data_IF_423161677554
#
_entry.id   IF_423161677554
#
_cell.length_a   1.000
_cell.length_b   1.000
_cell.length_c   1.000
_cell.angle_alpha   90.00
_cell.angle_beta   90.00
_cell.angle_gamma   90.00
#
_symmetry.space_group_name_H-M   'P 1'
#
loop_
_entity.id
_entity.type
_entity.pdbx_description
1 polymer ?
#
# COMPACT_ATOMS: atom_id res chain seq x y z
N UNK A 1 84.11 2.73 64.92
CA UNK A 1 83.53 3.27 64.02
C UNK A 1 81.76 3.03 63.72
N UNK A 2 80.77 3.95 64.49
CA UNK A 2 79.57 3.65 64.42
C UNK A 2 78.83 4.32 62.83
N UNK A 3 78.27 3.83 62.07
CA UNK A 3 77.51 4.33 61.29
C UNK A 3 76.30 4.77 61.50
N UNK A 4 75.96 6.06 60.47
CA UNK A 4 74.92 7.17 60.76
C UNK A 4 73.38 6.84 60.38
N UNK A 5 72.35 6.55 60.34
CA UNK A 5 71.14 5.88 60.14
C UNK A 5 71.00 6.88 59.18
N UNK A 6 70.75 6.38 57.46
CA UNK A 6 70.34 6.99 56.21
C UNK A 6 68.70 7.38 56.89
N UNK A 7 68.57 8.64 56.92
CA UNK A 7 67.54 9.48 56.73
C UNK A 7 66.67 9.04 55.74
N UNK A 8 65.54 8.03 55.52
CA UNK A 8 64.30 7.82 54.46
C UNK A 8 63.93 9.60 54.07
N UNK A 9 64.60 10.10 52.70
CA UNK A 9 63.47 11.10 52.64
C UNK A 9 61.82 11.30 52.62
N UNK A 10 60.97 12.00 52.90
CA UNK A 10 59.84 12.17 53.14
C UNK A 10 58.95 11.79 51.39
N UNK A 11 60.00 12.67 50.79
CA UNK A 11 59.89 12.08 48.71
C UNK A 11 59.84 10.65 48.66
N UNK A 12 60.59 10.21 48.91
CA UNK A 12 60.31 8.36 48.73
C UNK A 12 58.86 7.68 49.39
N UNK A 13 58.52 8.27 50.53
CA UNK A 13 57.18 8.01 51.18
C UNK A 13 55.62 8.45 50.23
N UNK A 14 56.10 9.58 49.90
CA UNK A 14 54.59 9.84 48.56
C UNK A 14 55.30 9.34 47.29
N UNK A 15 56.21 8.83 46.66
CA UNK A 15 56.11 8.14 45.62
C UNK A 15 55.43 7.18 45.89
N UNK A 16 55.85 6.19 46.80
CA UNK A 16 55.21 4.75 47.45
C UNK A 16 53.73 4.96 46.95
N UNK A 17 53.41 5.95 47.73
CA UNK A 17 51.91 6.09 48.02
C UNK A 17 51.08 6.35 46.77
N UNK A 18 51.75 7.66 46.07
CA UNK A 18 51.15 7.59 44.90
C UNK A 18 51.08 6.51 43.53
N UNK A 19 52.25 5.34 43.78
CA UNK A 19 52.50 4.33 43.31
C UNK A 19 51.33 3.38 43.62
N UNK A 20 51.12 2.92 45.02
CA UNK A 20 50.17 2.14 45.69
C UNK A 20 48.57 2.63 45.10
N UNK A 21 48.60 3.71 44.69
CA UNK A 21 47.05 4.22 44.50
C UNK A 21 47.13 3.99 42.98
N UNK A 22 48.06 4.40 42.23
CA UNK A 22 47.92 3.89 40.78
C UNK A 22 48.12 2.32 40.28
N UNK A 23 48.29 1.61 41.48
CA UNK A 23 48.26 -0.07 41.17
C UNK A 23 47.07 -0.31 41.93
N UNK A 24 46.34 0.89 42.49
CA UNK A 24 44.51 0.18 43.15
C UNK A 24 43.70 1.27 42.59
N UNK A 25 44.08 1.58 41.00
CA UNK A 25 43.16 2.55 40.14
C UNK A 25 43.00 1.28 39.13
N UNK A 26 41.08 0.78 39.87
CA UNK A 26 40.97 -0.39 38.74
C UNK A 26 40.64 0.77 37.17
N UNK A 27 41.43 0.11 35.99
CA UNK A 27 41.44 0.45 34.75
C UNK A 27 39.64 1.21 34.40
N UNK A 28 40.11 2.48 33.83
CA UNK A 28 38.85 3.21 34.02
C UNK A 28 37.91 2.26 32.34
N UNK A 29 36.42 1.66 32.80
CA UNK A 29 36.02 0.81 31.92
C UNK A 29 35.60 1.99 30.33
N UNK A 30 36.17 1.82 29.81
CA UNK A 30 35.83 2.72 28.31
C UNK A 30 34.19 2.18 27.87
N UNK A 31 33.64 3.54 28.41
CA UNK A 31 31.87 3.33 28.25
C UNK A 31 31.63 2.49 27.07
N UNK A 32 30.95 1.22 27.02
CA UNK A 32 30.20 0.71 26.20
C UNK A 32 29.09 0.93 25.32
N UNK A 33 28.82 1.52 24.49
CA UNK A 33 27.42 2.30 24.07
C UNK A 33 26.66 1.32 24.56
N UNK A 34 25.57 1.86 25.01
CA UNK A 34 24.14 0.85 25.04
C UNK A 34 24.01 0.23 23.83
N UNK A 35 23.75 -1.07 23.73
CA UNK A 35 23.49 -1.75 22.68
C UNK A 35 22.25 -1.42 22.16
N UNK A 36 22.26 -1.07 20.79
CA UNK A 36 21.28 -0.45 20.07
C UNK A 36 19.82 -1.61 20.47
N UNK A 37 18.81 -0.89 20.89
CA UNK A 37 17.38 -1.84 21.26
C UNK A 37 17.05 -2.28 19.83
N UNK A 38 17.41 -2.03 18.82
CA UNK A 38 17.23 -2.67 17.55
C UNK A 38 17.91 -3.51 17.10
N UNK A 39 17.72 -4.66 16.14
CA UNK A 39 18.65 -5.13 15.47
C UNK A 39 19.22 -4.10 14.18
N UNK A 40 19.87 -4.90 12.98
CA UNK A 40 20.09 -3.75 12.50
C UNK A 40 19.39 -4.57 11.03
N UNK A 41 18.75 -3.60 10.01
CA UNK A 41 18.12 -3.96 9.16
C UNK A 41 18.58 -4.83 8.13
N UNK A 42 18.46 -6.02 7.31
CA UNK A 42 18.99 -6.44 6.44
C UNK A 42 19.04 -5.88 5.05
N UNK A 43 20.08 -5.15 4.45
CA UNK A 43 19.85 -4.84 3.18
C UNK A 43 19.18 -5.07 1.74
N UNK A 44 18.44 -4.55 1.09
CA UNK A 44 17.88 -5.03 -0.15
C UNK A 44 18.51 -5.59 -1.09
N UNK A 45 18.56 -7.22 -1.26
CA UNK A 45 19.33 -7.66 -2.41
C UNK A 45 18.96 -7.22 -3.62
N UNK A 46 19.37 -5.93 -3.91
CA UNK A 46 19.14 -5.43 -5.43
C UNK A 46 18.85 -6.47 -6.94
N UNK A 47 19.52 -7.54 -6.10
CA UNK A 47 19.72 -8.73 -7.57
C UNK A 47 18.46 -9.75 -7.76
N UNK A 48 17.30 -9.15 -6.49
CA UNK A 48 16.27 -9.53 -5.97
C UNK A 48 14.97 -9.13 -6.86
N UNK A 49 15.20 -7.82 -7.33
CA UNK A 49 14.26 -6.93 -8.22
C UNK A 49 14.60 -7.39 -9.56
N UNK A 50 13.54 -7.55 -10.15
CA UNK A 50 13.34 -7.51 -12.21
C UNK A 50 14.51 -6.70 -12.17
N UNK A 51 14.72 -7.04 -13.46
CA UNK A 51 16.04 -6.32 -14.30
C UNK A 51 15.36 -4.81 -14.64
N UNK A 52 13.41 -4.74 -15.04
CA UNK A 52 12.78 -3.83 -15.52
C UNK A 52 13.46 -2.20 -14.09
N UNK A 53 13.19 -3.23 -12.86
CA UNK A 53 13.05 -2.14 -11.83
C UNK A 53 14.42 -1.81 -11.32
N UNK A 54 15.27 -2.15 -11.67
CA UNK A 54 16.90 -2.41 -10.75
C UNK A 54 17.31 -1.21 -11.26
N UNK A 55 17.47 -0.58 -12.70
CA UNK A 55 18.07 0.86 -12.98
C UNK A 55 17.42 1.71 -12.18
N UNK A 56 15.66 1.70 -12.30
CA UNK A 56 15.03 2.99 -11.95
C UNK A 56 15.39 2.92 -10.32
N UNK A 57 15.16 2.05 -9.48
CA UNK A 57 15.75 2.39 -7.99
C UNK A 57 17.27 2.69 -7.56
N UNK A 58 18.03 1.94 -8.21
CA UNK A 58 19.51 2.64 -8.05
C UNK A 58 19.60 4.04 -8.51
N UNK A 59 19.51 4.22 -9.53
CA UNK A 59 18.90 5.74 -9.97
C UNK A 59 18.51 6.52 -8.72
N UNK A 60 17.09 6.44 -8.42
CA UNK A 60 16.73 7.39 -7.92
C UNK A 60 17.07 7.40 -6.22
N UNK A 61 17.83 6.15 -6.06
CA UNK A 61 18.23 6.08 -4.59
C UNK A 61 19.63 6.67 -4.11
N UNK A 62 20.14 6.40 -5.75
CA UNK A 62 21.48 7.34 -5.55
C UNK A 62 21.51 8.88 -5.86
N UNK A 63 20.20 9.41 -6.33
CA UNK A 63 20.06 10.78 -6.55
C UNK A 63 19.21 11.48 -4.88
N UNK A 64 18.60 10.76 -4.35
CA UNK A 64 18.33 10.73 -3.55
C UNK A 64 18.93 10.69 -1.98
N UNK A 65 20.04 10.26 -2.33
CA UNK A 65 20.78 9.05 -1.37
C UNK A 65 19.46 8.77 -0.01
N UNK A 66 18.81 8.23 -0.89
CA UNK A 66 17.76 7.02 0.60
C UNK A 66 18.14 5.80 0.35
N UNK A 67 18.06 5.22 1.01
CA UNK A 67 17.76 3.13 1.60
C UNK A 67 17.13 2.96 -0.30
N UNK A 68 17.43 2.12 -1.03
CA UNK A 68 16.89 1.69 -2.50
C UNK A 68 15.23 1.00 -2.30
N UNK A 69 15.47 0.40 -1.01
CA UNK A 69 14.13 0.05 -0.32
C UNK A 69 13.19 1.03 -0.15
N UNK A 70 12.86 2.24 -0.46
CA UNK A 70 12.30 3.60 0.06
C UNK A 70 11.60 3.43 -1.52
N UNK A 71 12.24 2.77 -2.85
CA UNK A 71 11.85 3.41 -4.00
C UNK A 71 11.18 1.74 -4.53
N UNK A 72 11.99 0.39 -4.04
CA UNK A 72 12.00 -0.33 -4.39
C UNK A 72 9.98 -1.18 -3.82
N UNK A 73 9.99 -0.88 -2.60
CA UNK A 73 8.74 -1.10 -2.43
C UNK A 73 7.27 -0.66 -2.57
N UNK A 74 7.89 0.59 -3.44
CA UNK A 74 6.30 1.12 -3.58
C UNK A 74 6.46 0.98 -5.33
N UNK A 75 7.52 0.39 -5.85
CA UNK A 75 7.43 -0.13 -6.97
C UNK A 75 6.63 -1.41 -7.41
N UNK A 76 7.14 -1.92 -6.49
CA UNK A 76 6.18 -3.73 -6.81
C UNK A 76 4.97 -3.62 -5.68
N UNK A 77 4.57 -2.59 -5.05
CA UNK A 77 3.36 -2.53 -4.40
C UNK A 77 2.31 -1.94 -5.44
N UNK A 78 2.78 -0.76 -6.34
CA UNK A 78 1.99 -0.50 -7.54
C UNK A 78 2.15 -1.26 -8.59
N UNK A 79 3.12 -2.14 -8.75
CA UNK A 79 2.63 -3.24 -9.91
C UNK A 79 1.78 -4.58 -9.56
N UNK A 80 1.97 -5.11 -8.27
CA UNK A 80 0.79 -5.58 -7.71
C UNK A 80 -0.47 -5.17 -8.27
N UNK A 81 -1.06 -3.73 -7.47
CA UNK A 81 -2.28 -2.94 -7.93
C UNK A 81 -2.81 -3.32 -9.30
N UNK A 82 -1.62 -3.23 -10.35
CA UNK A 82 -2.06 -2.87 -11.78
C UNK A 82 -2.48 -4.60 -12.16
N UNK A 83 -2.30 -5.60 -11.85
CA UNK A 83 -2.05 -7.17 -12.47
C UNK A 83 -2.96 -7.71 -11.18
N UNK A 84 -3.67 -7.26 -9.83
CA UNK A 84 -4.09 -7.59 -8.88
C UNK A 84 -5.63 -8.58 -9.41
N UNK A 85 -6.19 -8.27 -10.37
CA UNK A 85 -7.04 -9.24 -10.85
C UNK A 85 -7.01 -9.61 -12.20
N UNK A 86 -6.15 -9.36 -13.02
CA UNK A 86 -5.46 -9.89 -14.57
C UNK A 86 -4.57 -10.82 -14.61
N UNK A 87 -3.64 -11.02 -13.56
CA UNK A 87 -3.21 -12.13 -13.07
C UNK A 87 -3.02 -13.35 -11.83
N UNK A 88 -3.00 -14.21 -11.89
CA UNK A 88 -3.05 -15.39 -11.02
C UNK A 88 -2.10 -16.41 -11.24
N UNK A 89 -1.67 -16.47 -10.01
CA UNK A 89 -0.44 -17.67 -9.53
C UNK A 89 -0.93 -18.60 -9.17
N UNK A 90 -0.79 -19.96 -9.33
CA UNK A 90 -1.38 -21.01 -8.76
C UNK A 90 0.07 -21.75 -8.30
N UNK A 91 -0.06 -21.62 -6.72
CA UNK A 91 1.22 -22.36 -6.38
C UNK A 91 1.68 -23.71 -6.04
N UNK A 92 0.32 -24.60 -6.01
CA UNK A 92 0.38 -25.48 -6.11
C UNK A 92 0.08 -26.00 -7.03
N UNK A 93 0.32 -27.26 -8.06
CA UNK A 93 0.28 -28.13 -8.94
C UNK A 93 -1.01 -28.68 -9.17
N UNK A 94 -1.63 -29.04 -7.67
CA UNK A 94 -2.51 -30.28 -7.57
C UNK A 94 -3.70 -29.42 -6.92
N UNK A 95 -3.71 -28.14 -6.40
CA UNK A 95 -4.89 -27.34 -5.70
C UNK A 95 -5.68 -26.32 -7.20
N UNK A 96 -6.56 -25.85 -6.91
CA UNK A 96 -7.55 -24.74 -7.21
C UNK A 96 -6.41 -23.53 -6.87
N UNK A 97 -5.87 -23.28 -5.77
CA UNK A 97 -5.46 -22.45 -4.92
C UNK A 97 -4.42 -21.35 -6.23
N UNK A 98 -5.28 -20.74 -6.02
CA UNK A 98 -4.89 -18.94 -7.04
C UNK A 98 -3.85 -17.90 -6.25
N UNK A 99 -3.45 -17.92 -6.22
CA UNK A 99 -2.48 -16.12 -5.70
C UNK A 99 -2.63 -15.06 -6.14
N UNK A 100 -2.89 -14.06 -5.98
CA UNK A 100 -2.85 -13.00 -6.98
C UNK A 100 -2.17 -11.69 -6.21
N UNK A 101 -1.69 -10.82 -7.59
CA UNK A 101 -0.67 -9.44 -6.92
C UNK A 101 -1.45 -8.36 -6.06
N UNK A 102 -1.92 -8.52 -5.14
CA UNK A 102 -2.28 -7.98 -4.10
C UNK A 102 -1.41 -7.73 -2.85
N UNK A 103 -0.45 -6.41 -2.66
CA UNK A 103 0.59 -6.02 -1.41
C UNK A 103 -0.03 -5.32 -0.69
N UNK A 104 0.29 -5.29 0.60
CA UNK A 104 0.29 -3.79 1.40
C UNK A 104 1.79 -4.18 2.79
N UNK A 105 2.49 -3.27 2.00
CA UNK A 105 3.76 -2.70 2.53
C UNK A 105 4.26 -1.08 3.20
N UNK A 106 4.75 -0.87 4.04
CA UNK A 106 5.25 0.06 4.93
C UNK A 106 6.59 0.26 4.95
N UNK A 107 6.81 1.69 5.07
CA UNK A 107 8.27 2.27 4.40
C UNK A 107 8.17 3.05 5.99
N UNK A 108 8.91 2.06 6.89
CA UNK A 108 9.35 2.45 8.11
C UNK A 108 10.98 3.22 7.83
N UNK A 109 10.73 4.50 8.81
CA UNK A 109 11.54 5.39 8.56
C UNK A 109 11.64 6.86 9.70
N UNK A 110 12.49 7.24 10.15
CA UNK A 110 12.70 8.22 11.20
C UNK A 110 11.87 9.45 9.87
N UNK A 111 11.61 11.01 10.61
CA UNK A 111 11.17 11.61 10.06
C UNK A 111 12.81 12.18 9.11
N UNK A 112 12.41 12.89 8.22
CA UNK A 112 13.14 13.85 7.13
C UNK A 112 14.11 12.47 6.46
N UNK A 113 14.04 11.26 6.56
CA UNK A 113 14.61 10.14 5.55
C UNK A 113 14.16 9.90 3.99
N UNK A 114 13.86 11.44 3.58
CA UNK A 114 12.91 11.15 2.17
C UNK A 114 12.41 10.21 1.98
N UNK A 115 11.09 9.11 2.97
CA UNK A 115 10.25 8.89 2.31
C UNK A 115 9.39 8.80 1.26
N UNK A 116 8.56 10.13 1.63
CA UNK A 116 7.34 11.13 1.23
C UNK A 116 8.56 11.04 -0.36
N UNK A 117 9.23 12.08 -0.88
CA UNK A 117 9.80 11.92 -2.23
C UNK A 117 10.27 10.74 -2.86
N UNK A 118 10.81 9.31 -2.18
CA UNK A 118 11.02 8.41 -2.45
C UNK A 118 10.09 7.75 -3.01
N UNK A 119 8.90 7.84 -2.24
CA UNK A 119 7.74 6.92 -2.76
C UNK A 119 7.31 7.81 -4.09
N UNK A 120 6.82 9.06 -4.46
CA UNK A 120 6.43 9.70 -5.10
C UNK A 120 7.14 9.61 -6.44
N UNK A 121 8.54 9.00 -6.30
CA UNK A 121 9.60 8.97 -8.02
C UNK A 121 9.08 7.60 -7.87
N UNK A 122 8.56 6.86 -6.88
CA UNK A 122 8.26 5.10 -7.52
C UNK A 122 6.90 5.12 -8.20
N UNK A 123 6.13 6.27 -7.73
CA UNK A 123 4.75 5.79 -7.96
C UNK A 123 4.49 7.04 -9.44
N UNK A 124 5.20 7.12 -9.66
CA UNK A 124 5.26 8.25 -11.02
C UNK A 124 4.62 7.98 -11.88
N UNK A 125 4.69 6.45 -12.36
CA UNK A 125 4.46 5.73 -13.88
C UNK A 125 2.85 5.61 -13.04
N UNK A 126 2.73 5.82 -12.31
CA UNK A 126 0.92 5.45 -11.98
C UNK A 126 -0.06 6.82 -12.01
N UNK A 127 0.80 7.69 -11.28
CA UNK A 127 0.25 9.38 -11.49
C UNK A 127 -0.05 9.65 -13.16
N UNK A 128 1.19 8.86 -14.06
CA UNK A 128 0.65 9.65 -15.65
C UNK A 128 -0.51 8.43 -16.16
N UNK A 129 -0.69 7.24 -15.54
CA UNK A 129 -2.05 6.32 -15.96
C UNK A 129 -3.32 6.89 -15.32
N UNK A 130 -2.95 7.56 -13.77
CA UNK A 130 -3.87 8.25 -13.57
C UNK A 130 -4.57 9.19 -13.81
N UNK A 131 -3.65 10.29 -14.72
CA UNK A 131 -3.77 11.17 -15.44
C UNK A 131 -4.38 11.20 -16.53
N UNK A 132 -4.04 9.89 -17.61
CA UNK A 132 -4.11 9.66 -18.48
C UNK A 132 -5.81 8.77 -18.46
N UNK A 133 -6.18 8.32 -17.33
CA UNK A 133 -7.67 7.80 -17.68
C UNK A 133 -8.82 8.66 -16.78
N UNK A 134 -8.17 10.10 -16.03
CA UNK A 134 -8.91 10.98 -15.57
C UNK A 134 -8.89 11.87 -17.16
N UNK A 135 -8.27 12.19 -17.85
CA UNK A 135 -8.52 12.71 -19.58
C UNK A 135 -9.46 12.44 -20.40
N UNK A 136 -9.32 11.04 -20.21
CA UNK A 136 -10.02 9.68 -21.39
C UNK A 136 -11.80 9.37 -20.84
N UNK A 137 -11.59 9.49 -19.26
CA UNK A 137 -12.91 10.23 -18.96
C UNK A 137 -13.56 11.08 -19.14
N UNK A 138 -12.90 12.10 -18.92
CA UNK A 138 -13.64 13.67 -19.19
C UNK A 138 -14.13 13.64 -20.53
N UNK A 139 -13.75 13.12 -21.52
CA UNK A 139 -13.52 12.89 -23.33
C UNK A 139 -15.07 12.66 -22.98
N UNK A 140 -14.91 10.81 -22.33
CA UNK A 140 -16.22 10.30 -22.51
C UNK A 140 -17.14 10.61 -21.73
N UNK A 141 -17.26 11.27 -21.19
CA UNK A 141 -18.38 12.23 -20.08
C UNK A 141 -18.75 13.41 -21.14
N UNK A 142 -18.04 14.27 -21.86
CA UNK A 142 -18.45 15.05 -22.26
C UNK A 142 -19.24 14.49 -23.81
N UNK A 143 -18.79 13.52 -23.99
CA UNK A 143 -19.36 12.70 -25.23
C UNK A 143 -20.72 12.24 -24.99
N UNK A 144 -20.80 11.63 -23.55
CA UNK A 144 -22.34 10.95 -23.09
C UNK A 144 -23.17 11.97 -22.80
N UNK A 145 -22.90 13.27 -22.37
CA UNK A 145 -23.63 14.35 -21.88
C UNK A 145 -24.07 14.80 -23.12
N UNK A 146 -23.28 14.91 -24.45
CA UNK A 146 -23.93 15.08 -25.69
C UNK A 146 -24.98 14.41 -26.13
N UNK A 147 -24.92 13.34 -26.56
CA UNK A 147 -25.47 11.66 -27.18
C UNK A 147 -26.75 11.99 -25.57
N UNK A 148 -26.64 12.23 -24.46
CA UNK A 148 -27.72 11.92 -23.48
C UNK A 148 -28.73 13.34 -23.95
N UNK A 149 -28.31 14.79 -23.69
CA UNK A 149 -28.98 15.45 -24.31
C UNK A 149 -29.73 15.48 -25.91
N UNK A 150 -28.88 15.07 -26.81
CA UNK A 150 -29.49 14.55 -28.12
C UNK A 150 -30.92 13.46 -27.90
N UNK A 151 -30.40 12.48 -27.14
CA UNK A 151 -31.57 11.27 -27.24
C UNK A 151 -32.68 12.21 -26.16
N UNK A 152 -32.27 12.85 -25.12
CA UNK A 152 -33.99 13.38 -24.71
C UNK A 152 -34.73 14.21 -25.49
N UNK A 153 -33.84 15.58 -26.30
CA UNK A 153 -34.53 15.75 -27.37
C UNK A 153 -35.18 15.17 -28.23
N UNK A 154 -34.63 14.08 -28.78
CA UNK A 154 -35.44 13.00 -29.58
C UNK A 154 -36.82 12.24 -28.78
N UNK A 155 -36.55 11.81 -27.98
CA UNK A 155 -37.45 10.97 -26.64
C UNK A 155 -38.54 12.12 -26.40
N UNK A 156 -38.67 13.37 -26.25
CA UNK A 156 -39.32 14.38 -26.52
C UNK A 156 -39.85 14.72 -27.73
N UNK A 157 -39.82 14.92 -28.78
CA UNK A 157 -39.91 14.57 -29.88
C UNK A 157 -40.77 13.53 -30.25
N UNK A 158 -40.51 12.13 -29.89
CA UNK A 158 -41.20 11.05 -29.96
C UNK A 158 -42.15 11.00 -28.98
N UNK A 159 -42.54 11.34 -28.45
CA UNK A 159 -43.40 11.53 -27.56
C UNK A 159 -44.53 12.74 -28.11
N UNK A 160 -44.18 13.41 -28.18
CA UNK A 160 -45.43 14.18 -28.88
C UNK A 160 -45.90 13.41 -30.14
N UNK A 161 -44.82 13.26 -31.12
CA UNK A 161 -46.00 12.16 -32.15
C UNK A 161 -46.44 10.61 -31.38
N UNK A 162 -45.70 10.16 -30.81
CA UNK A 162 -46.88 9.11 -30.35
C UNK A 162 -48.16 9.47 -29.36
N UNK A 163 -48.28 10.73 -28.93
CA UNK A 163 -48.82 11.73 -28.28
C UNK A 163 -50.22 11.79 -29.49
N UNK A 164 -49.47 12.57 -30.32
CA UNK A 164 -50.45 12.75 -31.70
C UNK A 164 -51.31 11.76 -32.61
N UNK A 165 -50.13 10.32 -32.52
CA UNK A 165 -50.81 9.54 -33.02
C UNK A 165 -52.14 8.97 -32.39
N UNK A 166 -51.69 8.66 -30.86
CA UNK A 166 -53.23 7.90 -30.45
C UNK A 166 -53.97 9.03 -30.37
N UNK A 167 -53.87 10.16 -30.21
CA UNK A 167 -55.59 11.41 -30.58
C UNK A 167 -55.70 11.15 -32.21
N UNK A 168 -55.34 10.45 -33.14
CA UNK A 168 -55.98 10.34 -34.23
C UNK A 168 -56.56 8.82 -34.62
N UNK A 169 -55.71 7.76 -34.06
CA UNK A 169 -55.98 6.27 -33.77
C UNK A 169 -55.88 5.39 -32.51
N UNK A 170 -56.90 5.50 -31.76
CA UNK A 170 -56.73 4.51 -30.14
C UNK A 170 -55.93 3.03 -30.25
N UNK A 171 -55.63 2.77 -31.60
CA UNK A 171 -55.33 1.44 -31.32
C UNK A 171 -53.89 1.44 -32.37
N UNK A 172 -53.31 3.00 -32.56
CA UNK A 172 -52.30 2.96 -33.36
C UNK A 172 -50.64 2.46 -32.29
N UNK A 173 -50.06 1.68 -32.79
CA UNK A 173 -48.60 0.71 -31.90
C UNK A 173 -47.82 2.02 -31.98
N UNK A 174 -47.38 2.22 -31.04
CA UNK A 174 -46.45 3.86 -30.47
C UNK A 174 -45.02 3.01 -29.95
N UNK A 175 -45.16 1.88 -29.49
CA UNK A 175 -43.94 1.26 -28.60
C UNK A 175 -42.65 1.36 -29.29
N UNK A 176 -42.55 1.36 -30.79
CA UNK A 176 -41.39 1.48 -31.02
C UNK A 176 -40.76 3.16 -31.10
N UNK A 177 -41.59 4.20 -31.06
CA UNK A 177 -41.18 5.64 -30.39
C UNK A 177 -40.83 5.57 -29.51
N UNK A 178 -41.30 4.89 -28.41
CA UNK A 178 -40.71 4.78 -27.22
C UNK A 178 -39.75 4.28 -26.49
N UNK A 179 -38.86 3.27 -27.43
CA UNK A 179 -38.18 2.80 -27.00
C UNK A 179 -36.72 3.64 -26.66
N UNK A 180 -35.93 3.33 -25.82
CA UNK A 180 -34.97 4.53 -25.40
C UNK A 180 -33.88 4.67 -26.44
N UNK A 181 -33.44 4.97 -27.09
CA UNK A 181 -32.34 4.79 -28.37
C UNK A 181 -31.10 4.57 -27.65
N UNK A 182 -30.84 5.11 -26.63
CA UNK A 182 -29.32 4.71 -25.80
C UNK A 182 -29.33 3.95 -24.25
N UNK A 183 -29.05 2.49 -24.75
CA UNK A 183 -28.71 1.59 -23.15
C UNK A 183 -27.20 1.88 -22.73
N UNK A 184 -26.05 2.54 -23.62
CA UNK A 184 -25.09 3.00 -22.88
C UNK A 184 -24.83 3.40 -21.84
N UNK A 185 -23.87 2.62 -20.83
CA UNK A 185 -24.16 3.24 -19.53
C UNK A 185 -23.77 4.15 -18.99
N UNK A 186 -24.20 5.01 -18.21
CA UNK A 186 -22.68 6.18 -17.71
C UNK A 186 -21.35 5.52 -18.04
N UNK A 187 -20.70 6.34 -18.78
CA UNK A 187 -18.97 6.23 -18.54
C UNK A 187 -18.88 6.51 -16.90
N UNK A 188 -17.70 5.26 -16.99
CA UNK A 188 -16.87 4.89 -15.25
C UNK A 188 -15.85 5.56 -15.13
N UNK A 189 -15.26 6.16 -14.68
CA UNK A 189 -13.73 7.06 -14.80
C UNK A 189 -13.04 5.25 -14.06
N UNK A 190 -12.14 4.80 -14.63
CA UNK A 190 -10.97 4.24 -14.48
C UNK A 190 -9.71 5.02 -13.20
N UNK A 191 -9.58 4.60 -11.95
CA UNK A 191 -9.08 5.08 -10.98
C UNK A 191 -8.13 3.51 -11.07
N UNK A 192 -6.55 4.20 -10.63
CA UNK A 192 -5.27 3.95 -9.97
C UNK A 192 -5.00 3.79 -8.86
N UNK A 193 -5.17 5.41 -8.50
CA UNK A 193 -4.98 5.79 -7.07
C UNK A 193 -6.04 6.07 -6.24
N UNK A 194 -5.98 5.96 -4.98
CA UNK A 194 -7.18 6.54 -3.71
C UNK A 194 -6.49 7.09 -2.55
N UNK A 195 -6.67 8.37 -2.37
CA UNK A 195 -5.72 8.45 -1.05
C UNK A 195 -7.61 9.11 -0.32
N UNK A 196 -7.18 8.82 0.93
CA UNK A 196 -7.96 9.33 2.36
C UNK A 196 -9.57 9.22 1.83
N UNK A 197 -9.96 8.63 1.95
CA UNK A 197 -11.34 7.78 1.76
C UNK A 197 -12.34 7.11 3.03
N UNK A 198 -13.69 7.14 2.78
CA UNK A 198 -14.28 5.89 3.57
C UNK A 198 -14.49 4.85 2.99
N UNK A 199 -14.18 3.91 3.67
CA UNK A 199 -14.77 2.18 3.46
C UNK A 199 -15.52 1.83 2.32
N UNK A 200 -16.83 2.59 2.50
CA UNK A 200 -17.95 2.49 1.92
C UNK A 200 -17.51 3.12 0.57
N UNK A 201 -17.17 4.34 0.48
CA UNK A 201 -16.49 4.64 -0.88
C UNK A 201 -15.66 4.19 -1.56
N UNK A 202 -14.64 2.94 -0.69
CA UNK A 202 -14.06 2.52 -1.10
C UNK A 202 -14.43 1.31 -1.91
N UNK A 203 -15.57 0.88 -1.17
CA UNK A 203 -16.79 -0.26 -1.57
C UNK A 203 -17.34 0.20 -3.20
N UNK A 204 -17.61 1.20 -3.58
CA UNK A 204 -18.36 1.85 -4.73
C UNK A 204 -17.00 2.17 -5.95
N UNK A 205 -15.91 2.70 -5.55
CA UNK A 205 -14.85 2.43 -6.11
C UNK A 205 -13.95 1.08 -6.86
N UNK A 206 -14.11 0.12 -5.79
CA UNK A 206 -13.89 -1.08 -6.17
C UNK A 206 -15.01 -1.68 -6.88
N UNK A 207 -15.98 -1.84 -6.74
CA UNK A 207 -16.80 -1.77 -7.65
C UNK A 207 -16.92 -1.29 -9.14
N UNK A 208 -16.51 -0.20 -8.91
CA UNK A 208 -16.58 0.57 -11.03
C UNK A 208 -15.06 0.02 -10.95
N UNK A 209 -13.89 -0.26 -10.32
CA UNK A 209 -12.82 -0.73 -10.72
C UNK A 209 -12.48 -1.93 -11.12
N UNK A 210 -12.72 -2.98 -11.57
CA UNK A 210 -12.53 -4.58 -11.20
C UNK A 210 -11.42 -4.74 -10.87
N UNK A 211 -9.85 -4.06 -11.69
CA UNK A 211 -8.66 -4.24 -11.88
C UNK A 211 -7.94 -4.32 -10.24
N UNK A 212 -8.92 -3.59 -9.36
CA UNK A 212 -8.20 -2.82 -8.17
C UNK A 212 -7.46 -1.65 -7.91
N UNK A 213 -7.16 -1.18 -6.82
CA UNK A 213 -7.10 0.11 -6.58
C UNK A 213 -5.65 -0.01 -5.95
N UNK A 214 -4.88 1.15 -5.61
CA UNK A 214 -3.60 1.37 -5.02
C UNK A 214 -3.83 2.53 -3.82
N UNK A 215 -3.96 2.10 -2.46
CA UNK A 215 -3.96 2.82 -1.46
C UNK A 215 -2.93 3.70 -1.38
N UNK A 216 -2.39 4.62 -1.31
CA UNK A 216 -1.07 5.50 -1.16
C UNK A 216 -1.62 6.38 0.01
N UNK A 217 -0.61 6.16 1.14
CA UNK A 217 -0.40 6.91 2.32
C UNK A 217 0.48 7.62 2.58
N UNK A 218 0.79 8.76 2.62
CA UNK A 218 1.75 9.33 3.49
C UNK A 218 2.54 8.67 4.61
N UNK A 219 1.55 9.23 5.40
CA UNK A 219 1.40 8.57 6.99
C UNK A 219 0.05 7.61 6.81
N UNK A 220 0.76 6.41 7.58
CA UNK A 220 -0.25 4.96 7.20
C UNK A 220 -1.00 5.26 9.06
N UNK A 221 -0.30 6.05 10.00
CA UNK A 221 -0.65 5.98 11.03
C UNK A 221 -2.16 6.43 11.70
N UNK A 222 -3.05 7.26 11.03
CA UNK A 222 -4.07 7.79 10.89
C UNK A 222 -5.68 6.60 10.49
N UNK A 223 -5.02 5.86 9.19
CA UNK A 223 -5.93 4.58 9.29
C UNK A 223 -5.35 3.40 10.06
N UNK A 224 -4.26 3.05 10.53
CA UNK A 224 -4.64 1.70 11.57
C UNK A 224 -4.79 2.40 12.60
N UNK A 225 -4.81 3.61 13.29
CA UNK A 225 -5.44 4.33 14.42
C UNK A 225 -7.04 4.25 14.28
N UNK A 226 -7.47 4.61 13.18
CA UNK A 226 -8.73 4.54 13.21
C UNK A 226 -9.50 3.20 13.08
N UNK A 227 -8.93 2.29 12.57
CA UNK A 227 -9.33 0.79 12.04
C UNK A 227 -8.92 0.12 13.61
N UNK A 228 -7.94 0.11 14.69
CA UNK A 228 -8.24 -0.17 15.92
C UNK A 228 -9.23 0.25 16.98
N UNK A 229 -10.06 1.33 16.86
CA UNK A 229 -10.99 1.90 17.37
C UNK A 229 -12.31 0.67 17.01
N UNK A 230 -13.20 -0.04 18.01
CA UNK A 230 -13.64 -0.79 18.03
C UNK A 230 -14.64 -0.80 17.33
N UNK A 231 -15.73 0.54 17.05
CA UNK A 231 -16.85 0.71 16.48
C UNK A 231 -16.14 0.63 14.82
N UNK A 232 -14.72 0.47 14.20
CA UNK A 232 -15.18 0.25 12.87
C UNK A 232 -14.04 -0.77 12.74
N UNK A 233 -15.33 -1.85 13.51
CA UNK A 233 -15.37 -3.56 13.59
C UNK A 233 -15.77 -3.86 11.63
N UNK A 234 -16.35 -2.88 10.93
CA UNK A 234 -17.20 -3.03 9.95
C UNK A 234 -16.28 -3.07 9.11
N UNK A 235 -15.67 -1.64 9.06
CA UNK A 235 -14.87 -1.40 7.92
C UNK A 235 -13.35 -2.47 8.18
N UNK A 236 -12.86 -2.93 9.30
CA UNK A 236 -12.34 -3.34 9.69
C UNK A 236 -11.96 -4.94 8.32
N UNK A 237 -13.25 -5.22 8.70
CA UNK A 237 -13.73 -6.46 8.23
C UNK A 237 -13.87 -6.48 6.19
N UNK A 238 -13.87 -5.11 5.85
CA UNK A 238 -14.13 -4.74 4.46
C UNK A 238 -12.10 -4.92 3.94
N UNK A 239 -11.35 -4.31 4.65
CA UNK A 239 -10.01 -3.97 4.78
C UNK A 239 -9.48 -5.55 4.86
N UNK A 240 -9.37 -6.24 5.78
CA UNK A 240 -9.13 -7.73 5.48
C UNK A 240 -10.20 -8.16 4.29
N UNK A 241 -10.83 -7.91 3.79
CA UNK A 241 -11.32 -8.59 3.01
C UNK A 241 -10.57 -8.23 1.94
N UNK A 242 -10.45 -7.17 1.78
CA UNK A 242 -9.57 -6.36 0.25
C UNK A 242 -8.41 -6.99 0.62
N UNK A 243 -7.61 -7.41 1.55
CA UNK A 243 -6.31 -7.73 1.43
C UNK A 243 -6.60 -9.53 0.79
N UNK A 244 -7.20 -10.12 1.16
CA UNK A 244 -7.10 -11.71 1.13
C UNK A 244 -7.91 -11.82 -0.67
N UNK A 245 -8.53 -10.55 -1.22
CA UNK A 245 -9.42 -10.52 -2.27
C UNK A 245 -11.13 -11.18 -1.58
N UNK A 246 -12.08 -11.25 -2.94
CA UNK A 246 -12.99 -12.23 -2.79
C UNK A 246 -14.31 -10.92 -2.55
N UNK A 247 -15.75 -11.85 -2.93
CA UNK A 247 -16.92 -10.70 -2.92
C UNK A 247 -17.48 -10.00 -1.65
N UNK A 248 -17.81 -8.61 -1.73
CA UNK A 248 -17.82 -8.55 -0.55
C UNK A 248 -19.16 -7.28 -1.12
N UNK A 249 -20.32 -6.97 -0.23
CA UNK A 249 -21.51 -6.58 -0.41
C UNK A 249 -21.94 -5.44 0.57
N UNK A 250 -21.97 -4.06 0.04
CA UNK A 250 -22.46 -3.27 1.11
C UNK A 250 -24.03 -2.84 0.92
N UNK A 251 -24.81 -3.29 1.82
CA UNK A 251 -26.34 -2.93 1.53
C UNK A 251 -26.29 -1.23 2.44
N UNK A 252 -27.23 -0.42 2.12
CA UNK A 252 -27.23 0.57 2.50
C UNK A 252 -28.57 1.02 2.33
N UNK A 253 -29.54 1.62 3.44
CA UNK A 253 -30.88 1.82 3.13
C UNK A 253 -30.62 3.64 2.34
N UNK A 254 -31.53 3.26 1.52
CA UNK A 254 -31.83 4.46 0.39
C UNK A 254 -30.61 4.86 -0.84
N UNK A 255 -29.27 4.03 -0.42
CA UNK A 255 -28.57 3.81 -1.32
C UNK A 255 -28.22 2.45 -2.44
N UNK A 256 -29.16 1.38 -1.92
CA UNK A 256 -29.14 0.34 -2.69
C UNK A 256 -27.74 -0.65 -2.17
N UNK A 257 -28.02 -1.31 -3.13
CA UNK A 257 -26.54 -2.84 -2.46
C UNK A 257 -25.62 -2.57 -3.82
N UNK A 258 -24.16 -2.49 -3.48
CA UNK A 258 -23.27 -2.29 -3.68
C UNK A 258 -22.66 -3.50 -4.00
N UNK A 259 -22.38 -4.28 -5.13
CA UNK A 259 -21.38 -5.51 -5.00
C UNK A 259 -20.32 -5.23 -4.88
N UNK A 260 -19.14 -5.64 -4.90
CA UNK A 260 -18.15 -6.02 -5.48
C UNK A 260 -17.47 -6.97 -5.76
N UNK A 261 -17.00 -7.79 -7.02
CA UNK A 261 -17.10 -9.05 -7.03
C UNK A 261 -15.83 -9.73 -6.52
N UNK A 262 -14.88 -9.06 -6.45
CA UNK A 262 -13.39 -9.27 -6.23
C UNK A 262 -12.81 -7.84 -5.13
N UNK A 263 -12.84 -8.04 -3.88
CA UNK A 263 -12.52 -6.34 -3.25
C UNK A 263 -11.09 -6.77 -3.21
N UNK A 264 -10.19 -5.92 -4.48
CA UNK A 264 -8.51 -5.57 -4.13
C UNK A 264 -8.28 -4.81 -4.02
N UNK A 265 -7.23 -4.44 -2.84
CA UNK A 265 -6.73 -3.04 -2.64
C UNK A 265 -5.11 -3.19 -2.24
N UNK A 266 -4.19 -2.53 -2.95
CA UNK A 266 -2.92 -2.98 -1.98
C UNK A 266 -2.56 -1.60 -1.63
N UNK A 267 -1.96 -1.39 -0.76
CA UNK A 267 -1.66 -0.59 0.35
C UNK A 267 0.12 0.11 0.17
N UNK A 268 0.42 1.25 0.15
CA UNK A 268 1.74 1.53 0.47
C UNK A 268 1.16 2.95 1.00
N UNK A 269 2.49 2.98 2.26
CA UNK A 269 2.65 3.76 3.46
C UNK A 269 3.59 4.29 4.12
N UNK A 270 3.35 5.51 4.78
CA UNK A 270 4.91 5.49 5.21
C UNK A 270 4.34 5.54 6.94
N UNK A 271 5.55 5.13 7.65
CA UNK A 271 5.29 5.24 9.48
C UNK A 271 6.28 5.50 10.14
N UNK A 272 6.46 6.08 11.14
CA UNK A 272 8.09 6.22 11.75
C UNK A 272 8.06 5.56 12.94
N UNK A 273 8.95 5.32 13.38
CA UNK A 273 9.63 4.12 14.12
C UNK A 273 8.77 4.27 15.60
N UNK A 274 8.58 5.07 16.24
CA UNK A 274 7.88 5.22 17.67
C UNK A 274 6.47 5.28 17.29
N UNK A 275 5.41 5.60 16.86
CA UNK A 275 4.05 5.42 16.49
C UNK A 275 3.52 3.72 15.90
N UNK A 276 4.85 3.24 14.94
CA UNK A 276 4.37 1.81 14.70
C UNK A 276 4.92 0.99 16.24
N UNK A 277 5.78 1.64 17.13
CA UNK A 277 5.89 0.92 18.12
C UNK A 277 4.79 0.80 18.92
N UNK A 278 4.43 1.50 19.21
CA UNK A 278 3.21 1.95 20.28
C UNK A 278 1.73 0.98 19.50
N UNK A 279 1.77 1.06 18.02
CA UNK A 279 0.28 0.59 17.72
C UNK A 279 0.85 -0.98 17.42
N UNK A 280 1.94 -1.42 18.08
CA UNK A 280 2.31 -3.26 17.86
C UNK A 280 2.27 -3.34 19.62
N UNK A 281 2.49 -2.19 20.34
CA UNK A 281 2.48 -2.63 21.66
C UNK A 281 0.98 -2.85 22.26
N UNK A 282 -0.08 -2.04 21.63
CA UNK A 282 -1.10 -1.77 21.60
C UNK A 282 -1.50 -3.38 21.06
N UNK A 283 -1.40 -3.94 20.14
CA UNK A 283 -1.74 -5.20 19.50
C UNK A 283 -1.80 -5.95 20.14
N UNK A 284 -0.30 -6.07 21.45
CA UNK A 284 0.05 -7.37 22.09
C UNK A 284 -0.26 -7.25 22.93
N UNK A 285 -1.47 -5.97 24.13
CA UNK A 285 -1.95 -6.19 25.32
C UNK A 285 -3.34 -6.59 25.27
N UNK A 286 -4.05 -7.42 24.23
CA UNK A 286 -5.02 -7.71 23.77
C UNK A 286 -6.15 -6.52 23.83
N UNK A 287 -5.94 -5.44 24.15
CA UNK A 287 -7.08 -4.56 23.89
C UNK A 287 -7.48 -4.28 22.61
N UNK A 288 -7.32 -4.73 21.75
CA UNK A 288 -7.33 -4.77 19.72
C UNK A 288 -7.70 -5.60 19.04
N UNK A 289 -7.98 -6.30 19.33
CA UNK A 289 -8.19 -8.00 18.87
C UNK A 289 -7.87 -7.90 16.96
N UNK A 290 -8.88 -7.23 16.68
CA UNK A 290 -8.54 -6.54 14.60
C UNK A 290 -7.17 -6.29 14.84
N UNK A 291 -6.64 -5.29 15.40
CA UNK A 291 -5.61 -4.57 14.73
C UNK A 291 -3.99 -5.79 14.85
N UNK A 292 -4.21 -7.09 15.79
CA UNK A 292 -3.63 -7.84 15.81
C UNK A 292 -3.33 -8.52 14.18
N UNK A 293 -4.29 -9.24 13.57
CA UNK A 293 -4.91 -9.51 12.75
C UNK A 293 -4.33 -8.76 11.14
N UNK A 294 -4.31 -7.42 11.15
CA UNK A 294 -3.88 -6.31 10.76
C UNK A 294 -2.02 -6.29 10.48
N UNK A 295 -1.47 -6.83 11.35
CA UNK A 295 -0.74 -6.66 11.80
C UNK A 295 0.54 -8.41 11.28
N UNK A 296 -0.54 -8.97 12.11
CA UNK A 296 0.58 -10.47 11.78
C UNK A 296 0.61 -11.03 10.60
N UNK A 297 0.65 -9.99 9.34
CA UNK A 297 0.76 -10.66 8.41
C UNK A 297 2.11 -10.55 8.16
N UNK A 298 3.06 -9.82 9.00
CA UNK A 298 4.23 -9.70 9.23
C UNK A 298 5.04 -11.00 9.62
N UNK A 299 4.31 -12.31 9.97
CA UNK A 299 5.13 -13.26 10.61
C UNK A 299 5.62 -13.83 8.96
N UNK A 300 6.99 -14.33 9.46
CA UNK A 300 7.86 -14.81 8.23
C UNK A 300 7.41 -16.26 7.70
N UNK A 301 7.15 -16.40 6.67
CA UNK A 301 6.69 -17.94 6.29
C UNK A 301 7.60 -18.70 6.39
N UNK A 302 6.84 -20.00 7.33
CA UNK A 302 7.23 -20.96 7.76
C UNK A 302 8.49 -21.76 6.82
N UNK A 303 10.02 -21.83 7.18
CA UNK A 303 10.70 -22.43 5.98
C UNK A 303 10.36 -23.92 5.23
N UNK A 304 9.74 -23.84 4.05
CA UNK A 304 9.38 -24.76 3.61
C UNK A 304 8.48 -24.77 1.78
N UNK A 305 9.43 -24.14 1.19
CA UNK A 305 9.68 -24.47 -0.15
C UNK A 305 11.01 -24.35 -0.70
N UNK A 306 11.24 -24.93 -1.44
CA UNK A 306 12.61 -24.50 -2.44
C UNK A 306 12.91 -22.73 -3.19
N UNK A 307 13.36 -22.03 -2.69
CA UNK A 307 13.10 -20.64 -3.04
C UNK A 307 13.75 -20.31 -4.62
N UNK A 308 14.69 -20.61 -5.13
CA UNK A 308 15.39 -20.73 -5.95
C UNK A 308 14.40 -20.99 -7.67
N UNK A 309 13.09 -21.85 -7.58
CA UNK A 309 12.26 -21.47 -8.40
C UNK A 309 10.81 -20.38 -8.74
N UNK A 310 11.02 -19.92 -7.44
CA UNK A 310 10.22 -19.09 -7.21
C UNK A 310 10.76 -17.92 -7.38
N UNK A 311 11.88 -17.49 -6.99
CA UNK A 311 12.41 -16.15 -8.11
C UNK A 311 12.49 -16.17 -8.92
N UNK A 312 12.39 -17.13 -10.41
CA UNK A 312 12.73 -16.74 -11.64
C UNK A 312 11.06 -16.74 -12.17
N UNK A 313 9.87 -17.19 -11.06
CA UNK A 313 8.49 -17.03 -11.42
C UNK A 313 8.10 -15.36 -10.98
N UNK A 314 8.31 -14.70 -9.95
CA UNK A 314 8.56 -13.87 -9.61
C UNK A 314 9.30 -12.51 -10.40
N UNK A 315 10.71 -12.64 -10.54
CA UNK A 315 10.80 -11.99 -11.98
C UNK A 315 10.01 -11.73 -13.04
N UNK A 316 9.97 -13.17 -13.64
CA UNK A 316 9.01 -13.04 -14.87
C UNK A 316 7.91 -12.53 -14.84
N UNK A 317 7.02 -12.65 -13.67
CA UNK A 317 5.92 -11.84 -13.13
C UNK A 317 5.91 -10.15 -13.19
N UNK A 318 7.45 -9.88 -12.48
CA UNK A 318 7.03 -8.36 -12.51
C UNK A 318 7.53 -7.74 -14.21
N UNK A 319 8.31 -8.67 -14.97
CA UNK A 319 8.25 -8.23 -15.79
C UNK A 319 7.55 -7.99 -16.71
N UNK A 320 6.40 -9.12 -16.53
CA UNK A 320 5.44 -9.11 -17.57
C UNK A 320 4.01 -8.04 -16.89
N UNK A 321 4.29 -7.62 -16.01
CA UNK A 321 3.65 -6.93 -14.93
C UNK A 321 4.07 -5.67 -15.35
N UNK A 322 5.23 -5.16 -16.13
CA UNK A 322 6.02 -3.72 -16.90
C UNK A 322 5.73 -3.79 -17.67
N UNK A 323 6.15 -5.01 -19.13
CA UNK A 323 5.47 -4.84 -20.17
C UNK A 323 4.13 -4.56 -20.60
N UNK A 324 3.52 -4.68 -19.74
CA UNK A 324 1.83 -5.02 -20.20
C UNK A 324 1.44 -3.22 -19.00
N UNK A 325 2.12 -2.29 -18.59
CA UNK A 325 1.85 -1.04 -17.78
C UNK A 325 2.39 -0.06 -19.16
N UNK A 326 3.28 -0.79 -20.24
CA UNK A 326 3.72 0.19 -21.61
C UNK A 326 2.67 0.42 -22.35
#
# INVERSE_FOLDING_TARGET
MSAAPKFETAASRVDEAIAARAADMQPVVVPQPLPAELMPVDPLPMAALPDAFRPWVQDVAERMQCPPDFVAVPMIVAAASLVARRVGIRPQSRTDWTERGNLWALIVGRPGMMKSPAMSQALAPIDRLEARAAADFNAQAADHQAKTMAAKLRADNNLKTARDALKKNSRADVAELLKPEDESGEPTRRRYVVNDLTYEKLGEILAANPDGVLSVRDEVRGLLSSLAREESAPARAFYLQSWSGGRYTFDRIGRGTVTVEDARLSIIGGIQPGPLSELIQQARRGGKRGLKALLTGLRRPRRGARARSLRATWCRLLDQCWRYAR
#
